data_IF_617064307455
#
_entry.id   IF_617064307455
#
_cell.length_a   1.000
_cell.length_b   1.000
_cell.length_c   1.000
_cell.angle_alpha   90.00
_cell.angle_beta   90.00
_cell.angle_gamma   90.00
#
_symmetry.space_group_name_H-M   'P 1'
#
loop_
_entity.id
_entity.type
_entity.pdbx_description
1 polymer ?
#
# COMPACT_ATOMS: atom_id res chain seq x y z
N UNK A 1 1.81 -10.62 18.93
CA UNK A 1 1.62 -9.58 18.74
C UNK A 1 2.21 -8.61 19.67
N UNK A 2 2.64 -7.17 19.35
CA UNK A 2 3.42 -6.39 20.56
C UNK A 2 2.09 -5.10 20.05
N UNK A 3 2.08 -4.31 21.35
CA UNK A 3 1.29 -3.39 21.27
C UNK A 3 2.04 -1.76 21.54
N UNK A 4 1.76 -0.99 21.16
CA UNK A 4 2.23 0.54 21.78
C UNK A 4 1.14 1.72 21.38
N UNK A 5 1.61 2.33 22.14
CA UNK A 5 0.96 4.09 22.21
C UNK A 5 1.50 4.83 21.38
N UNK A 6 0.66 5.43 20.25
CA UNK A 6 1.58 6.40 19.55
C UNK A 6 0.92 7.81 19.31
N UNK A 7 1.63 8.92 19.55
CA UNK A 7 0.75 10.06 19.84
C UNK A 7 1.34 10.60 17.92
N UNK A 8 0.06 10.72 17.45
CA UNK A 8 0.30 11.65 16.16
C UNK A 8 -0.47 13.15 16.29
N UNK A 9 0.45 14.36 15.42
CA UNK A 9 0.22 15.25 14.92
C UNK A 9 -1.11 15.37 13.82
N UNK A 10 -0.45 15.04 12.95
CA UNK A 10 -1.49 14.62 11.91
C UNK A 10 -2.72 13.62 11.53
N UNK A 11 -3.74 13.73 11.23
CA UNK A 11 -4.70 13.22 11.27
C UNK A 11 -4.43 11.89 10.01
N UNK A 12 -3.49 12.87 9.01
CA UNK A 12 -3.85 11.83 7.29
C UNK A 12 -2.22 10.67 7.88
N UNK A 13 -1.48 11.00 8.88
CA UNK A 13 -0.09 10.72 8.91
C UNK A 13 -0.74 9.03 9.77
N UNK A 14 -2.01 9.45 10.48
CA UNK A 14 -2.68 8.13 11.61
C UNK A 14 -3.50 7.31 10.53
N UNK A 15 -3.76 7.77 9.82
CA UNK A 15 -5.02 6.96 8.95
C UNK A 15 -3.61 6.35 8.36
N UNK A 16 -2.78 6.51 7.46
CA UNK A 16 -2.17 5.83 6.77
C UNK A 16 -1.43 5.02 7.80
N UNK A 17 -0.98 5.01 8.85
CA UNK A 17 -0.41 3.81 9.67
C UNK A 17 -1.56 3.07 10.32
N UNK A 18 -2.59 3.23 10.38
CA UNK A 18 -4.05 2.24 10.03
C UNK A 18 -4.28 1.58 9.26
N UNK A 19 -4.52 1.92 7.93
CA UNK A 19 -3.76 0.77 6.53
C UNK A 19 -2.70 0.46 6.47
N UNK A 20 -1.92 0.57 7.23
CA UNK A 20 -0.58 -0.54 6.80
C UNK A 20 -0.79 -1.41 7.42
N UNK A 21 -1.81 -1.23 8.99
CA UNK A 21 -1.51 -2.51 10.05
C UNK A 21 -2.91 -3.22 9.23
N UNK A 22 -3.88 -2.68 9.31
CA UNK A 22 -5.31 -2.98 8.46
C UNK A 22 -4.86 -4.17 6.96
N UNK A 23 -3.59 -3.50 6.21
CA UNK A 23 -3.04 -4.67 4.90
C UNK A 23 -2.27 -5.12 5.71
N UNK A 24 -1.44 -5.34 6.60
CA UNK A 24 -0.66 -6.47 6.89
C UNK A 24 -1.56 -7.19 7.75
N UNK A 25 -2.82 -7.23 7.90
CA UNK A 25 -3.38 -8.09 8.92
C UNK A 25 -4.26 -9.14 7.77
N UNK A 26 -4.45 -8.46 6.81
CA UNK A 26 -4.62 -9.50 5.78
C UNK A 26 -4.40 -10.19 4.81
N UNK A 27 -3.02 -9.37 4.28
CA UNK A 27 -2.04 -10.77 3.94
C UNK A 27 -1.72 -11.32 5.11
N UNK A 28 -1.60 -11.33 6.42
CA UNK A 28 -1.37 -12.44 7.13
C UNK A 28 -2.57 -13.23 7.23
N UNK A 29 -3.58 -13.13 7.31
CA UNK A 29 -4.78 -13.84 6.77
C UNK A 29 -4.72 -14.75 5.68
N UNK A 30 -4.24 -13.72 4.29
CA UNK A 30 -3.95 -14.60 3.14
C UNK A 30 -2.99 -16.15 3.22
N UNK A 31 -1.89 -15.47 4.05
CA UNK A 31 -1.01 -16.11 3.41
C UNK A 31 -0.06 -17.03 4.52
N UNK A 32 -0.79 -16.68 5.96
CA UNK A 32 -0.30 -17.18 7.45
C UNK A 32 1.08 -16.99 7.78
N UNK A 33 1.80 -15.86 6.69
CA UNK A 33 3.05 -15.43 7.50
C UNK A 33 3.24 -14.08 7.04
N UNK A 34 4.35 -13.59 8.51
CA UNK A 34 4.66 -12.32 8.30
C UNK A 34 5.63 -11.74 7.52
N UNK A 35 5.87 -10.71 6.32
CA UNK A 35 7.03 -10.02 5.70
C UNK A 35 8.28 -10.60 6.45
N UNK A 36 8.40 -10.78 7.72
CA UNK A 36 9.53 -10.76 8.54
C UNK A 36 9.55 -12.06 8.29
N UNK A 37 9.25 -13.05 8.32
CA UNK A 37 9.74 -15.14 8.05
C UNK A 37 8.76 -14.87 7.03
N UNK A 38 9.13 -13.90 6.07
CA UNK A 38 8.67 -14.43 4.46
C UNK A 38 9.70 -15.80 4.17
N UNK A 39 9.53 -16.71 3.60
CA UNK A 39 10.89 -17.63 2.73
C UNK A 39 11.03 -16.92 0.97
N UNK A 40 10.22 -16.14 1.04
CA UNK A 40 10.64 -15.73 -0.76
C UNK A 40 12.51 -15.05 -0.69
N UNK A 41 13.06 -15.36 -1.66
CA UNK A 41 14.16 -14.40 -2.15
C UNK A 41 13.97 -12.97 -2.54
N UNK A 42 14.90 -12.60 -2.12
CA UNK A 42 15.37 -11.05 -2.30
C UNK A 42 15.09 -10.62 -3.70
N UNK A 43 15.00 -11.24 -4.99
CA UNK A 43 14.81 -11.27 -6.27
C UNK A 43 12.83 -11.46 -6.21
N UNK A 44 12.11 -12.43 -5.57
CA UNK A 44 11.30 -12.52 -5.79
C UNK A 44 10.77 -10.84 -4.95
N UNK A 45 11.13 -10.46 -3.85
CA UNK A 45 10.11 -9.46 -3.43
C UNK A 45 10.33 -8.22 -4.51
N UNK A 46 11.88 -8.50 -5.01
CA UNK A 46 11.93 -6.99 -6.06
C UNK A 46 11.05 -7.03 -6.92
N UNK A 47 10.79 -8.29 -7.68
CA UNK A 47 9.67 -8.62 -8.59
C UNK A 47 8.44 -7.92 -8.11
N UNK A 48 7.61 -8.33 -6.81
CA UNK A 48 6.57 -8.06 -6.62
C UNK A 48 6.57 -6.53 -6.41
N UNK A 49 7.55 -5.95 -5.80
CA UNK A 49 7.43 -4.37 -5.50
C UNK A 49 7.57 -4.01 -7.23
N UNK A 50 8.26 -4.39 -8.21
CA UNK A 50 8.16 -4.06 -9.96
C UNK A 50 6.39 -4.00 -9.91
N UNK A 51 5.81 -5.17 -10.04
CA UNK A 51 4.76 -5.52 -10.45
C UNK A 51 3.60 -4.18 -9.47
N UNK A 52 3.73 -3.87 -8.43
CA UNK A 52 3.28 -2.97 -7.42
C UNK A 52 3.36 -1.36 -8.02
N UNK A 53 4.48 -1.58 -8.38
CA UNK A 53 4.78 -0.10 -8.64
C UNK A 53 4.43 0.50 -9.98
N UNK A 54 4.32 -0.76 -10.74
CA UNK A 54 3.62 -0.66 -12.17
C UNK A 54 2.27 -0.48 -11.79
N UNK A 55 1.80 -1.04 -11.35
CA UNK A 55 0.13 -1.33 -10.87
C UNK A 55 0.15 0.68 -10.87
N UNK A 56 0.61 1.15 -9.43
CA UNK A 56 0.32 2.31 -9.24
C UNK A 56 0.48 3.77 -10.40
N UNK A 57 1.79 3.23 -11.80
CA UNK A 57 2.01 4.03 -12.33
C UNK A 57 0.61 4.00 -13.50
N UNK A 58 0.30 2.85 -13.45
CA UNK A 58 -1.08 2.41 -14.23
C UNK A 58 -2.35 3.21 -13.61
N UNK A 59 -2.66 3.52 -12.17
CA UNK A 59 -3.47 4.25 -11.06
C UNK A 59 -3.17 5.76 -11.75
N UNK A 60 -1.89 6.42 -11.64
CA UNK A 60 -1.59 8.03 -11.52
C UNK A 60 -2.19 7.96 -12.85
N UNK A 61 -1.70 7.42 -14.10
CA UNK A 61 -1.91 7.83 -15.52
C UNK A 61 -3.72 7.92 -15.68
N UNK A 62 -4.53 6.94 -15.07
CA UNK A 62 -6.14 6.52 -15.23
C UNK A 62 -6.81 8.05 -14.20
N UNK A 63 -5.83 8.40 -13.18
CA UNK A 63 -6.61 9.55 -12.21
C UNK A 63 -5.81 10.82 -13.29
N UNK A 64 -5.49 10.80 -13.87
CA UNK A 64 -4.72 12.24 -15.06
C UNK A 64 -5.96 12.07 -15.75
N UNK A 65 -6.17 11.65 -16.95
CA UNK A 65 -7.14 11.24 -17.97
C UNK A 65 -9.03 11.23 -17.19
N UNK A 66 -8.58 10.63 -15.83
CA UNK A 66 -9.95 11.42 -15.26
C UNK A 66 -10.68 12.91 -15.21
N UNK A 67 -9.26 13.35 -14.42
CA UNK A 67 -9.14 14.70 -14.19
C UNK A 67 -8.96 15.62 -14.98
N UNK A 68 -8.49 15.71 -16.33
CA UNK A 68 -8.38 16.75 -17.87
C UNK A 68 -9.77 16.06 -18.43
N UNK A 69 -10.27 14.70 -18.53
CA UNK A 69 -11.54 14.80 -18.79
C UNK A 69 -12.91 15.17 -18.14
N UNK A 70 -12.59 15.40 -16.76
CA UNK A 70 -13.59 16.32 -16.08
C UNK A 70 -13.10 18.10 -16.01
N UNK A 71 -12.14 18.38 -16.48
CA UNK A 71 -11.64 19.51 -16.73
C UNK A 71 -12.66 20.64 -18.13
N UNK A 72 -12.09 19.47 -19.04
CA UNK A 72 -12.91 20.12 -20.21
C UNK A 72 -14.11 20.10 -20.07
N UNK A 73 -15.17 19.65 -19.46
CA UNK A 73 -16.41 19.90 -19.40
C UNK A 73 -17.18 20.80 -18.92
N UNK A 74 -16.36 21.65 -17.89
CA UNK A 74 -16.90 23.03 -17.53
C UNK A 74 -16.53 23.75 -18.44
#
# INVERSE_FOLDING_TARGET
MKEKTIKFRDPVVERVVDKFVGRSDVGYEKYGVTLDKDPSEMLEWLNHLQEELMDAVLYLQKAKEKHEASSSKE
#
